data_IF_321399402733
#
_entry.id   IF_321399402733
#
_cell.length_a   1.000
_cell.length_b   1.000
_cell.length_c   1.000
_cell.angle_alpha   90.00
_cell.angle_beta   90.00
_cell.angle_gamma   90.00
#
_symmetry.space_group_name_H-M   'P 1'
#
loop_
_entity.id
_entity.type
_entity.pdbx_description
1 polymer ?
#
# COMPACT_ATOMS: atom_id res chain seq x y z
N UNK A 1 -0.91 12.07 -15.21
CA UNK A 1 -0.89 10.55 -15.06
C UNK A 1 -1.45 10.06 -14.23
N UNK A 2 -2.03 8.93 -14.67
CA UNK A 2 -3.38 8.18 -14.10
C UNK A 2 -2.55 7.42 -12.57
N UNK A 3 -3.03 7.67 -11.93
CA UNK A 3 -2.49 6.82 -10.62
C UNK A 3 -3.28 5.38 -10.44
N UNK A 4 -3.20 4.33 -10.82
CA UNK A 4 -3.38 2.83 -10.73
C UNK A 4 -3.95 1.87 -9.42
N UNK A 5 -3.78 2.84 -8.19
CA UNK A 5 -3.60 2.56 -7.44
C UNK A 5 -4.02 3.68 -6.00
N UNK A 6 -4.41 3.43 -5.15
CA UNK A 6 -4.84 4.05 -3.89
C UNK A 6 -3.62 4.29 -2.99
N UNK A 7 -1.96 4.77 -3.29
CA UNK A 7 -0.88 4.81 -2.59
C UNK A 7 -0.76 3.29 -3.18
N UNK A 8 -0.39 2.39 -2.00
CA UNK A 8 -0.45 0.33 -2.20
C UNK A 8 -1.60 -0.38 -2.29
N UNK A 9 -2.49 0.59 -1.95
CA UNK A 9 -4.03 -0.33 -2.00
C UNK A 9 -4.76 0.08 -3.46
N UNK A 10 -5.82 -1.21 -3.73
CA UNK A 10 -6.11 -1.12 -5.16
C UNK A 10 -7.15 -0.62 -4.97
N UNK A 11 -8.18 0.02 -6.25
CA UNK A 11 -9.01 0.46 -6.71
C UNK A 11 -10.31 -0.73 -6.36
N UNK A 12 -10.78 -0.50 -5.19
CA UNK A 12 -11.96 -1.59 -5.20
C UNK A 12 -11.33 -2.84 -4.94
N UNK A 13 -12.39 -4.30 -4.36
CA UNK A 13 -11.54 -5.19 -4.37
C UNK A 13 -12.92 -6.03 -5.21
N UNK A 14 -12.85 -6.98 -6.15
CA UNK A 14 -13.62 -7.80 -6.92
C UNK A 14 -14.05 -6.57 -8.42
N UNK A 15 -14.71 -7.76 -9.75
CA UNK A 15 -14.06 -7.12 -10.73
C UNK A 15 -15.27 -5.47 -11.17
N UNK A 16 -16.71 -6.42 -10.62
CA UNK A 16 -17.93 -5.10 -10.42
C UNK A 16 -17.19 -3.59 -9.91
N UNK A 17 -16.94 -3.72 -8.74
CA UNK A 17 -16.18 -2.68 -8.11
C UNK A 17 -15.37 -2.11 -8.66
N UNK A 18 -14.24 -2.75 -9.36
CA UNK A 18 -13.20 -2.25 -9.89
C UNK A 18 -13.66 -1.59 -11.42
N UNK A 19 -15.01 -1.86 -11.96
CA UNK A 19 -15.27 -1.33 -13.45
C UNK A 19 -16.11 0.15 -12.58
N UNK A 20 -16.66 0.58 -11.83
CA UNK A 20 -16.48 1.81 -11.23
C UNK A 20 -15.71 2.63 -10.28
N UNK A 21 -14.64 2.23 -10.47
CA UNK A 21 -13.53 2.83 -9.76
C UNK A 21 -13.87 2.95 -8.03
N UNK A 22 -14.13 1.26 -7.58
CA UNK A 22 -14.70 2.05 -5.99
C UNK A 22 -15.91 2.21 -5.11
N UNK A 23 -16.48 3.24 -6.45
CA UNK A 23 -17.94 3.89 -5.42
C UNK A 23 -18.51 3.21 -5.00
N UNK A 24 -18.72 1.87 -5.55
CA UNK A 24 -19.91 0.78 -5.19
C UNK A 24 -20.13 0.51 -3.53
N UNK A 25 -20.20 1.41 -2.86
CA UNK A 25 -19.82 1.12 -1.59
C UNK A 25 -21.54 1.11 -1.06
N UNK A 26 -22.20 2.11 -1.79
CA UNK A 26 -24.04 2.01 -1.38
C UNK A 26 -25.01 0.89 -2.39
N UNK A 27 -23.86 0.33 -3.13
CA UNK A 27 -24.44 -0.53 -4.51
C UNK A 27 -24.05 -1.80 -4.44
N UNK A 28 -23.87 -2.44 -3.34
CA UNK A 28 -23.39 -3.57 -3.39
C UNK A 28 -23.51 -5.03 -4.54
N UNK A 29 -23.13 -5.04 -5.34
CA UNK A 29 -23.34 -6.20 -6.37
C UNK A 29 -22.20 -7.29 -6.61
N UNK A 30 -21.48 -7.76 -5.90
CA UNK A 30 -20.52 -8.75 -5.50
C UNK A 30 -20.46 -8.90 -4.18
N UNK A 31 -19.99 -10.16 -3.84
CA UNK A 31 -19.50 -10.57 -2.18
C UNK A 31 -18.47 -9.55 -1.54
N UNK A 32 -17.60 -9.91 -2.92
CA UNK A 32 -16.35 -8.48 -2.29
C UNK A 32 -16.18 -7.87 -1.99
N UNK A 33 -17.87 -6.64 -2.31
CA UNK A 33 -18.44 -5.63 -0.68
C UNK A 33 -17.71 -5.62 0.56
N UNK A 34 -17.91 -6.61 1.22
CA UNK A 34 -17.41 -7.22 2.22
C UNK A 34 -15.98 -6.58 2.73
N UNK A 35 -15.17 -6.07 1.64
CA UNK A 35 -13.84 -5.62 1.67
C UNK A 35 -13.71 -3.86 1.98
N UNK A 36 -14.85 -3.31 2.03
CA UNK A 36 -15.43 -2.12 2.01
C UNK A 36 -17.03 -1.71 3.16
N UNK A 37 -17.75 -2.60 2.57
CA UNK A 37 -18.82 -2.25 3.56
C UNK A 37 -19.65 -4.10 3.67
N UNK A 38 -19.47 -4.64 5.03
CA UNK A 38 -19.97 -6.06 5.52
C UNK A 38 -21.01 -6.12 5.35
N UNK A 39 -22.04 -4.81 5.65
CA UNK A 39 -23.80 -5.09 5.67
C UNK A 39 -24.49 -4.95 4.21
N UNK A 40 -23.39 -4.96 2.96
CA UNK A 40 -23.74 -4.94 1.76
C UNK A 40 -23.92 -6.76 1.00
N UNK A 41 -23.36 -7.40 2.24
CA UNK A 41 -23.68 -9.18 1.81
C UNK A 41 -25.07 -9.27 1.82
N UNK A 42 -25.95 -8.55 2.81
CA UNK A 42 -27.24 -8.97 2.65
C UNK A 42 -28.03 -8.58 1.74
N UNK A 43 -27.88 -7.68 0.68
CA UNK A 43 -28.36 -7.36 -0.81
C UNK A 43 -27.91 -8.26 -1.75
N UNK A 44 -26.58 -8.86 -1.87
CA UNK A 44 -25.74 -9.88 -2.88
C UNK A 44 -26.70 -11.33 -3.48
N UNK A 45 -27.64 -11.47 -2.24
CA UNK A 45 -27.81 -12.88 -2.33
C UNK A 45 -27.22 -14.05 -2.02
N UNK A 46 -27.27 -15.33 -1.94
CA UNK A 46 -26.65 -16.50 -2.28
C UNK A 46 -25.42 -17.02 -3.56
N UNK A 47 -24.46 -16.70 -3.33
CA UNK A 47 -23.31 -17.15 -4.83
C UNK A 47 -21.79 -17.38 -4.44
N UNK A 48 -21.29 -18.16 -5.19
CA UNK A 48 -19.99 -18.06 -5.50
C UNK A 48 -19.37 -17.18 -6.60
N UNK A 49 -17.88 -16.75 -5.83
CA UNK A 49 -17.56 -15.73 -6.96
C UNK A 49 -16.14 -15.83 -6.98
N UNK A 50 -15.88 -16.11 -8.05
CA UNK A 50 -14.24 -16.27 -8.28
C UNK A 50 -13.65 -14.75 -8.89
N UNK A 51 -12.79 -14.27 -9.28
CA UNK A 51 -12.14 -13.41 -9.91
C UNK A 51 -10.82 -13.03 -9.57
N UNK A 52 -10.30 -12.49 -11.27
CA UNK A 52 -8.68 -12.24 -11.17
C UNK A 52 -8.81 -10.85 -12.02
N UNK A 53 -7.89 -10.57 -11.61
CA UNK A 53 -7.74 -8.62 -12.50
C UNK A 53 -6.30 -9.59 -12.48
N UNK A 54 -5.69 -8.37 -14.31
CA UNK A 54 -4.23 -8.28 -14.03
C UNK A 54 -3.94 -6.81 -14.43
N UNK A 55 -3.24 -6.99 -13.42
CA UNK A 55 -2.44 -5.08 -12.59
C UNK A 55 -0.91 -4.95 -13.83
N UNK A 56 -0.69 -4.06 -14.56
CA UNK A 56 0.21 -3.91 -15.49
C UNK A 56 0.75 -2.60 -14.74
N UNK A 57 1.94 -2.48 -13.86
CA UNK A 57 2.09 -1.26 -13.92
C UNK A 57 3.64 -0.63 -14.08
N UNK A 58 3.59 0.59 -14.99
CA UNK A 58 4.63 0.44 -15.93
C UNK A 58 5.37 1.23 -15.25
N UNK A 59 6.70 1.20 -14.47
CA UNK A 59 7.37 2.60 -13.33
C UNK A 59 8.74 2.48 -13.75
N UNK A 60 9.18 3.78 -13.69
CA UNK A 60 10.80 3.84 -14.04
C UNK A 60 10.58 5.20 -13.46
N UNK A 61 11.83 5.17 -12.82
CA UNK A 61 13.10 6.67 -12.31
C UNK A 61 14.08 7.19 -13.30
N UNK A 62 14.23 8.48 -13.43
CA UNK A 62 14.78 9.27 -13.99
C UNK A 62 15.92 9.99 -13.04
N UNK A 63 17.00 9.67 -12.98
CA UNK A 63 17.66 11.24 -11.87
C UNK A 63 19.11 11.67 -12.97
N UNK A 64 19.07 13.05 -13.00
CA UNK A 64 20.23 13.52 -14.00
C UNK A 64 21.47 13.66 -12.69
N UNK A 65 22.62 14.24 -13.08
CA UNK A 65 23.77 14.71 -12.66
C UNK A 65 24.05 14.46 -11.00
N UNK A 66 24.76 13.67 -10.48
CA UNK A 66 24.39 13.22 -9.57
C UNK A 66 25.37 14.70 -8.39
N UNK A 67 24.66 14.60 -7.90
CA UNK A 67 24.58 15.88 -6.25
C UNK A 67 25.50 15.57 -5.36
N UNK A 68 26.60 14.04 -5.46
CA UNK A 68 27.55 13.95 -4.65
C UNK A 68 28.77 14.81 -4.95
N UNK A 69 29.00 15.22 -5.45
CA UNK A 69 30.25 15.98 -5.71
C UNK A 69 29.97 17.55 -4.76
N UNK A 70 31.05 18.00 -4.34
CA UNK A 70 31.23 18.64 -3.24
C UNK A 70 30.48 18.27 -1.70
N UNK A 71 29.53 17.41 -1.97
CA UNK A 71 28.51 16.97 -0.68
C UNK A 71 29.33 16.14 0.30
N UNK A 72 30.52 15.77 1.06
CA UNK A 72 31.12 15.07 1.20
C UNK A 72 30.24 14.52 2.29
N UNK A 73 30.38 13.22 1.92
CA UNK A 73 29.80 12.25 2.66
C UNK A 73 28.40 11.56 2.12
N UNK A 74 28.26 12.31 1.07
CA UNK A 74 27.18 11.95 0.47
C UNK A 74 26.42 10.90 -0.45
N UNK A 75 25.44 10.29 -0.37
CA UNK A 75 25.39 9.08 -1.71
C UNK A 75 24.25 9.54 -2.58
N UNK A 76 24.44 9.40 -3.93
CA UNK A 76 23.24 9.55 -4.59
C UNK A 76 23.22 8.56 -5.59
N UNK A 77 21.89 8.40 -6.24
CA UNK A 77 21.71 7.38 -7.34
C UNK A 77 21.92 8.13 -8.32
N UNK A 78 22.63 7.60 -9.46
CA UNK A 78 22.59 8.32 -11.26
C UNK A 78 23.52 8.78 -11.29
N UNK A 79 24.22 9.09 -12.17
CA UNK A 79 22.84 9.39 -13.16
C UNK A 79 22.29 8.36 -14.17
N UNK A 80 20.81 7.84 -13.92
CA UNK A 80 20.11 6.92 -14.38
C UNK A 80 19.05 7.33 -14.91
N UNK A 81 18.45 6.25 -15.88
CA UNK A 81 17.17 6.14 -16.38
C UNK A 81 16.96 4.83 -16.59
N UNK A 82 16.29 4.28 -15.18
CA UNK A 82 15.64 2.54 -15.05
C UNK A 82 14.10 1.98 -14.68
N UNK A 83 13.77 1.20 -16.02
CA UNK A 83 12.61 1.23 -15.51
C UNK A 83 12.68 -0.22 -14.93
N UNK A 84 11.39 -0.87 -14.01
CA UNK A 84 11.25 -1.73 -13.17
C UNK A 84 10.81 -2.79 -14.14
N UNK A 85 11.60 -4.23 -13.89
CA UNK A 85 11.52 -5.14 -14.89
C UNK A 85 10.20 -5.36 -14.27
N UNK A 86 9.29 -5.68 -13.25
CA UNK A 86 8.12 -6.45 -12.72
C UNK A 86 6.99 -5.58 -13.13
N UNK A 87 6.51 -5.98 -13.74
CA UNK A 87 5.34 -4.75 -14.98
C UNK A 87 3.77 -6.13 -14.91
N UNK A 88 3.65 -7.27 -14.05
CA UNK A 88 2.60 -8.13 -14.72
C UNK A 88 2.34 -8.60 -13.04
N UNK A 89 1.07 -8.53 -12.43
CA UNK A 89 0.85 -8.79 -11.53
C UNK A 89 -1.15 -9.45 -11.34
N UNK A 90 -1.03 -10.76 -11.01
CA UNK A 90 -2.34 -11.29 -10.90
C UNK A 90 -2.97 -10.93 -9.56
N UNK A 91 -4.42 -9.96 -9.44
CA UNK A 91 -4.39 -10.16 -7.86
C UNK A 91 -5.96 -11.03 -8.03
N UNK A 92 -6.34 -11.91 -7.44
CA UNK A 92 -6.74 -13.12 -7.39
C UNK A 92 -7.88 -12.68 -6.21
N UNK A 93 -9.52 -13.55 -6.14
CA UNK A 93 -10.34 -12.98 -4.98
C UNK A 93 -11.29 -14.09 -5.22
N UNK A 94 -11.77 -14.71 -3.84
CA UNK A 94 -12.33 -15.71 -3.66
C UNK A 94 -13.32 -15.53 -2.87
N UNK A 95 -15.49 -15.76 -2.70
CA UNK A 95 -15.76 -15.00 -1.62
C UNK A 95 -16.96 -16.17 -2.59
N UNK A 96 -17.99 -16.50 -0.43
CA UNK A 96 -19.16 -17.13 -0.93
C UNK A 96 -19.66 -16.79 -0.17
N UNK A 97 -21.42 -16.35 -0.10
CA UNK A 97 -22.47 -16.27 0.50
C UNK A 97 -23.07 -17.06 0.73
N UNK A 98 -23.75 -17.59 1.94
CA UNK A 98 -25.22 -17.85 2.36
C UNK A 98 -25.88 -17.18 3.18
N UNK A 99 -27.35 -17.17 2.56
CA UNK A 99 -28.34 -16.85 3.37
C UNK A 99 -28.96 -18.06 4.10
N UNK A 100 -28.75 -17.58 5.93
CA UNK A 100 -29.32 -18.17 6.72
C UNK A 100 -30.84 -18.14 7.00
N UNK A 101 -31.37 -16.89 6.85
CA UNK A 101 -32.39 -16.85 6.52
C UNK A 101 -33.01 -15.58 6.08
N UNK A 102 -34.19 -15.16 5.51
CA UNK A 102 -34.54 -13.82 4.96
C UNK A 102 -33.79 -12.46 5.83
N UNK A 103 -33.40 -12.20 6.89
CA UNK A 103 -32.92 -11.02 7.32
C UNK A 103 -31.25 -11.85 7.91
N UNK A 104 -30.52 -12.78 7.86
CA UNK A 104 -29.31 -13.31 7.71
C UNK A 104 -28.40 -13.66 6.79
N UNK A 105 -27.18 -13.12 6.58
CA UNK A 105 -26.29 -13.57 5.31
C UNK A 105 -25.23 -13.47 6.33
N UNK A 106 -24.16 -15.04 5.75
CA UNK A 106 -23.03 -14.80 6.07
C UNK A 106 -22.10 -15.30 5.13
N UNK A 107 -20.66 -14.38 5.13
CA UNK A 107 -19.91 -14.16 3.43
C UNK A 107 -18.60 -14.83 4.41
N UNK A 108 -18.04 -15.44 3.35
CA UNK A 108 -16.26 -15.94 3.38
C UNK A 108 -15.83 -15.00 2.23
N UNK A 109 -14.40 -14.67 2.02
CA UNK A 109 -13.86 -14.11 1.43
C UNK A 109 -12.39 -14.27 1.71
N UNK A 110 -11.80 -14.35 -0.05
CA UNK A 110 -10.45 -14.06 0.32
C UNK A 110 -9.76 -13.44 -0.86
N UNK A 111 -9.05 -12.27 -0.63
CA UNK A 111 -8.65 -11.41 -1.49
C UNK A 111 -7.73 -10.80 -1.26
N UNK A 112 -6.52 -10.23 -2.75
CA UNK A 112 -5.36 -9.78 -2.36
C UNK A 112 -5.77 -8.21 -2.66
N UNK A 113 -5.46 -7.43 -1.97
CA UNK A 113 -5.86 -5.92 -2.11
C UNK A 113 -4.51 -4.68 -1.83
N UNK A 114 -3.63 -5.14 -1.33
CA UNK A 114 -2.04 -4.27 -1.19
C UNK A 114 -0.79 -4.95 -2.01
N UNK A 115 -0.03 -3.82 -1.80
CA UNK A 115 1.10 -4.74 -2.40
C UNK A 115 2.32 -3.37 -3.23
N UNK A 116 3.21 -3.71 -2.60
CA UNK A 116 4.17 -2.88 -3.33
C UNK A 116 5.83 -3.50 -4.12
N UNK A 117 6.09 -3.45 -5.65
CA UNK A 117 6.86 -4.01 -5.95
C UNK A 117 7.34 -3.50 -7.04
N UNK A 118 8.80 -3.61 -7.05
CA UNK A 118 9.87 -2.92 -7.83
C UNK A 118 10.68 -3.88 -7.69
N UNK A 119 11.41 -3.91 -9.12
CA UNK A 119 12.95 -4.35 -9.46
C UNK A 119 13.77 -3.71 -10.15
N UNK A 120 14.72 -2.98 -10.08
CA UNK A 120 15.36 -2.04 -10.97
C UNK A 120 16.64 -2.82 -10.64
N UNK A 121 17.53 -3.54 -12.10
CA UNK A 121 18.28 -3.90 -12.70
C UNK A 121 19.13 -3.18 -13.15
N UNK A 122 20.41 -2.93 -12.97
CA UNK A 122 21.51 -1.94 -12.98
C UNK A 122 21.29 -0.62 -12.42
N UNK A 123 21.67 -0.07 -12.86
CA UNK A 123 22.00 1.79 -12.89
C UNK A 123 23.38 1.76 -12.40
N UNK A 124 23.71 2.84 -11.62
CA UNK A 124 24.62 3.29 -10.54
C UNK A 124 24.41 4.52 -9.47
N UNK A 125 25.12 4.48 -8.80
CA UNK A 125 25.46 5.24 -7.62
C UNK A 125 26.57 5.93 -7.51
N UNK A 126 26.65 6.95 -6.69
CA UNK A 126 28.16 7.85 -6.31
C UNK A 126 27.61 7.99 -4.97
N UNK A 127 29.22 8.23 -4.27
CA UNK A 127 29.53 8.78 -3.07
C UNK A 127 30.72 9.40 -3.27
N UNK A 128 30.57 10.93 -2.51
CA UNK A 128 31.56 11.96 -2.07
C UNK A 128 32.21 11.62 -1.10
N UNK A 129 33.49 10.45 -0.82
CA UNK A 129 33.76 10.78 0.73
C UNK A 129 34.24 12.16 1.42
N UNK A 130 34.65 12.99 0.33
CA UNK A 130 35.59 14.08 1.17
C UNK A 130 34.43 15.80 0.97
N UNK A 131 33.74 15.72 -0.40
CA UNK A 131 33.15 16.80 -0.76
C UNK A 131 34.32 17.77 -1.97
N UNK A 132 34.86 18.92 -1.18
CA UNK A 132 35.24 19.76 -2.40
C UNK A 132 37.15 19.63 -1.87
N UNK A 133 37.02 17.67 -1.52
CA UNK A 133 38.43 17.32 -1.09
C UNK A 133 39.04 16.66 -2.34
N UNK A 134 40.38 16.10 -2.36
CA UNK A 134 41.72 15.75 -3.48
C UNK A 134 40.47 14.41 -3.54
N UNK A 135 39.86 13.60 -2.72
CA UNK A 135 39.30 12.27 -2.91
C UNK A 135 38.34 12.69 -4.16
N UNK A 136 38.50 11.26 -4.89
CA UNK A 136 37.28 11.62 -6.14
C UNK A 136 36.35 10.21 -5.99
N UNK A 137 35.26 11.59 -6.66
CA UNK A 137 33.85 10.70 -6.06
C UNK A 137 33.89 9.14 -7.07
N UNK A 138 33.08 8.46 -6.29
CA UNK A 138 33.32 7.28 -6.62
C UNK A 138 32.11 6.59 -7.26
N UNK A 139 32.04 5.97 -8.09
CA UNK A 139 30.70 5.72 -8.86
C UNK A 139 30.63 3.50 -8.47
N UNK A 140 29.59 3.22 -8.44
CA UNK A 140 29.33 2.02 -7.87
C UNK A 140 28.21 1.42 -9.12
N UNK A 141 27.98 0.27 -9.06
CA UNK A 141 27.39 -0.47 -10.00
C UNK A 141 25.84 -0.39 -9.28
N UNK A 142 24.54 -0.90 -9.39
CA UNK A 142 23.63 -0.95 -8.94
C UNK A 142 22.43 0.13 -8.44
N UNK A 143 21.51 0.65 -8.16
CA UNK A 143 20.35 1.83 -8.29
C UNK A 143 20.98 2.51 -6.87
N UNK A 144 21.25 1.81 -5.98
CA UNK A 144 22.32 1.91 -4.85
C UNK A 144 23.33 1.42 -4.08
N UNK A 145 23.97 1.40 -5.46
CA UNK A 145 25.39 0.87 -4.97
C UNK A 145 25.71 -0.40 -4.07
N UNK A 146 25.07 -1.04 -4.59
CA UNK A 146 25.24 -3.00 -3.91
C UNK A 146 26.69 -3.38 -3.87
N UNK A 147 27.55 -2.70 -5.10
CA UNK A 147 28.79 -3.56 -4.77
C UNK A 147 29.98 -2.44 -4.15
N UNK A 148 28.95 -1.67 -2.91
CA UNK A 148 30.04 -0.68 -2.36
C UNK A 148 29.86 -1.69 -1.02
N UNK A 149 29.08 -2.61 -0.70
CA UNK A 149 28.66 -3.57 0.57
C UNK A 149 28.72 -4.84 0.32
N UNK A 150 29.67 -5.02 -0.81
CA UNK A 150 30.26 -6.89 -1.30
C UNK A 150 29.03 -7.36 -1.61
N UNK A 151 28.05 -6.90 -1.63
CA UNK A 151 26.68 -7.32 -2.67
C UNK A 151 26.91 -7.98 -4.20
N UNK A 152 26.43 -9.24 -4.42
CA UNK A 152 26.88 -9.55 -6.21
C UNK A 152 25.79 -9.11 -6.54
N UNK A 153 24.89 -8.19 -6.36
CA UNK A 153 23.72 -7.78 -7.21
C UNK A 153 23.49 -6.70 -7.36
N UNK A 154 23.20 -6.05 -8.46
CA UNK A 154 23.04 -4.80 -9.27
C UNK A 154 21.53 -4.37 -9.10
N UNK A 155 20.90 -5.46 -8.75
CA UNK A 155 19.26 -5.36 -8.59
C UNK A 155 19.06 -4.66 -7.60
N UNK A 156 17.66 -3.62 -7.15
CA UNK A 156 17.85 -3.10 -5.95
C UNK A 156 16.11 -3.27 -5.83
N UNK A 157 15.06 -3.63 -4.95
CA UNK A 157 13.60 -3.35 -5.26
C UNK A 157 13.07 -4.03 -3.93
N UNK A 158 11.70 -4.11 -3.85
CA UNK A 158 11.02 -4.78 -3.09
C UNK A 158 10.09 -5.27 -3.30
N UNK A 159 9.55 -6.18 -2.65
CA UNK A 159 8.11 -6.94 -2.99
C UNK A 159 7.23 -7.15 -1.84
N UNK A 160 6.33 -6.42 -1.78
CA UNK A 160 4.91 -6.78 -0.98
C UNK A 160 4.08 -7.23 -1.41
N UNK A 161 3.29 -7.85 -0.78
CA UNK A 161 1.94 -8.73 -1.48
C UNK A 161 1.15 -8.92 -0.29
N UNK A 162 0.02 -8.48 0.25
CA UNK A 162 -1.00 -8.36 1.18
C UNK A 162 -2.20 -9.37 0.38
N UNK A 163 -2.36 -9.97 1.40
CA UNK A 163 -4.32 -10.78 0.60
C UNK A 163 -4.89 -11.17 2.61
N UNK A 164 -6.08 -11.27 2.55
CA UNK A 164 -7.25 -10.99 3.44
C UNK A 164 -8.52 -11.94 3.27
N UNK A 165 -8.29 -12.90 4.62
CA UNK A 165 -9.70 -13.95 4.63
C UNK A 165 -10.73 -12.83 5.59
N UNK A 166 -11.55 -12.85 4.91
CA UNK A 166 -12.89 -12.19 5.72
C UNK A 166 -13.54 -13.22 6.24
N UNK A 167 -14.67 -13.37 7.31
CA UNK A 167 -15.64 -14.00 7.91
C UNK A 167 -16.57 -12.82 7.94
N UNK A 168 -17.68 -12.46 7.20
CA UNK A 168 -18.38 -11.88 7.75
C UNK A 168 -20.17 -12.37 8.08
N UNK A 169 -20.82 -11.00 9.01
CA UNK A 169 -21.95 -11.34 8.93
C UNK A 169 -22.70 -10.21 8.74
N UNK A 170 -24.06 -10.01 7.96
CA UNK A 170 -25.17 -9.25 7.97
C UNK A 170 -26.12 -9.45 8.48
N UNK A 171 -27.19 -8.57 9.07
CA UNK A 171 -28.24 -8.59 9.31
C UNK A 171 -29.26 -7.33 8.37
N UNK A 172 -30.23 -7.35 8.09
CA UNK A 172 -30.85 -6.53 7.75
C UNK A 172 -32.46 -6.71 8.41
N UNK A 173 -33.23 -5.65 8.08
CA UNK A 173 -34.44 -5.65 8.57
C UNK A 173 -35.37 -6.18 7.48
N UNK A 174 -36.90 -6.34 7.61
CA UNK A 174 -37.39 -7.33 7.19
C UNK A 174 -38.07 -6.31 6.03
N UNK A 175 -37.78 -5.57 6.23
CA UNK A 175 -38.19 -4.51 5.31
C UNK A 175 -37.31 -4.14 3.97
N UNK A 176 -35.77 -4.69 4.32
CA UNK A 176 -34.56 -4.91 3.63
C UNK A 176 -34.26 -3.00 3.40
N UNK A 177 -34.44 -2.42 3.92
CA UNK A 177 -34.35 -0.27 4.00
C UNK A 177 -32.67 -0.56 4.73
N UNK A 178 -33.11 -1.30 6.10
CA UNK A 178 -31.26 -1.41 6.94
C UNK A 178 -30.64 -2.39 6.86
N UNK A 179 -29.80 -2.38 6.85
CA UNK A 179 -28.37 -3.33 6.89
C UNK A 179 -27.42 -3.01 7.90
N UNK A 180 -26.83 -3.82 8.95
CA UNK A 180 -25.79 -3.59 9.66
C UNK A 180 -25.17 -4.83 9.63
N UNK A 181 -23.55 -4.71 9.30
CA UNK A 181 -22.51 -5.82 9.23
C UNK A 181 -21.45 -5.98 9.79
N UNK A 182 -20.90 -7.23 10.21
CA UNK A 182 -19.59 -7.00 10.82
C UNK A 182 -18.94 -7.83 10.52
N UNK A 183 -17.34 -8.13 9.82
CA UNK A 183 -16.45 -8.98 9.64
C UNK A 183 -15.06 -9.00 10.50
N UNK A 184 -14.91 -10.22 10.75
CA UNK A 184 -13.00 -10.77 11.24
C UNK A 184 -12.17 -10.74 10.21
N UNK A 185 -11.45 -10.21 10.09
CA UNK A 185 -10.40 -10.29 9.08
C UNK A 185 -9.22 -10.94 9.44
N UNK A 186 -8.33 -11.61 8.99
CA UNK A 186 -6.97 -12.18 8.83
C UNK A 186 -5.92 -11.69 7.76
N UNK A 187 -5.18 -11.40 8.29
CA UNK A 187 -3.96 -10.40 7.06
C UNK A 187 -3.12 -11.55 7.02
N UNK A 188 -2.87 -11.55 5.63
CA UNK A 188 -1.54 -12.49 5.33
C UNK A 188 -0.62 -11.65 4.61
N UNK A 189 0.22 -11.77 4.77
CA UNK A 189 1.44 -10.73 3.52
C UNK A 189 2.48 -11.69 4.22
N UNK A 190 3.81 -11.46 2.69
CA UNK A 190 4.99 -11.55 2.52
C UNK A 190 5.56 -10.31 2.05
N UNK A 191 6.93 -10.29 2.81
CA UNK A 191 7.70 -8.84 2.07
C UNK A 191 9.13 -9.33 1.69
N UNK A 192 10.03 -8.86 0.62
CA UNK A 192 11.47 -9.06 0.49
C UNK A 192 12.15 -7.86 0.36
N UNK A 193 13.02 -7.30 1.04
CA UNK A 193 13.44 -5.96 0.21
C UNK A 193 15.41 -6.45 -0.59
N UNK A 194 15.93 -6.59 -1.47
CA UNK A 194 17.30 -6.43 -2.41
C UNK A 194 17.80 -5.38 -2.49
N UNK A 195 19.12 -5.07 -2.82
CA UNK A 195 20.19 -4.59 -2.44
C UNK A 195 20.19 -2.95 -2.19
N UNK A 196 19.36 -2.94 -0.40
CA UNK A 196 18.98 -1.48 0.01
C UNK A 196 20.47 -1.78 1.29
N UNK A 197 21.53 -2.56 1.00
CA UNK A 197 22.38 -2.81 2.10
C UNK A 197 23.09 -1.04 2.04
N UNK A 198 23.03 -0.19 1.37
CA UNK A 198 23.73 0.96 1.19
C UNK A 198 22.98 1.84 2.78
N UNK A 199 21.87 1.49 2.96
CA UNK A 199 21.24 2.08 4.42
C UNK A 199 22.01 1.37 5.87
N UNK A 200 22.75 0.32 5.46
CA UNK A 200 23.04 0.29 6.38
C UNK A 200 23.81 0.85 7.49
N UNK A 201 24.39 2.28 7.62
CA UNK A 201 25.07 3.34 8.22
C UNK A 201 24.10 3.66 9.03
N UNK A 202 22.87 3.93 8.64
CA UNK A 202 21.79 4.43 8.89
C UNK A 202 21.05 3.47 9.95
N UNK A 203 20.59 2.34 10.13
CA UNK A 203 20.29 1.29 10.78
C UNK A 203 20.59 1.78 12.66
N UNK A 204 19.70 1.05 13.63
CA UNK A 204 19.52 1.20 14.80
C UNK A 204 20.92 -0.04 14.97
N UNK A 205 20.93 -1.19 14.97
CA UNK A 205 22.12 -1.92 14.80
C UNK A 205 23.30 -1.84 14.54
N UNK A 206 23.47 -0.55 13.52
CA UNK A 206 25.11 -0.20 13.07
C UNK A 206 25.03 0.90 13.91
N UNK A 207 24.55 1.93 14.19
CA UNK A 207 24.74 3.06 14.99
C UNK A 207 24.89 2.79 16.46
N UNK A 208 24.04 1.66 17.18
CA UNK A 208 23.82 1.46 18.71
C UNK A 208 25.58 0.19 18.99
N UNK A 209 25.91 -0.38 17.48
CA UNK A 209 27.34 -0.86 17.62
C UNK A 209 28.61 -0.07 17.80
N UNK A 210 28.27 1.24 17.52
CA UNK A 210 29.56 2.11 17.10
C UNK A 210 30.20 2.23 15.63
N UNK A 211 29.09 1.59 14.70
CA UNK A 211 29.57 0.84 13.36
C UNK A 211 30.28 0.25 12.99
N UNK A 212 30.55 -0.74 13.87
CA UNK A 212 31.00 -2.24 14.33
C UNK A 212 30.29 -3.30 13.43
N UNK A 213 29.10 -3.53 13.75
CA UNK A 213 28.37 -4.54 13.72
C UNK A 213 27.27 -4.16 12.42
N UNK A 214 27.58 -4.99 11.03
CA UNK A 214 26.38 -4.95 10.02
C UNK A 214 25.20 -5.29 10.38
N UNK A 215 24.08 -4.46 9.93
CA UNK A 215 22.75 -5.34 10.02
C UNK A 215 22.11 -6.33 9.22
N UNK A 216 22.18 -7.07 10.15
CA UNK A 216 21.81 -8.90 9.53
C UNK A 216 20.34 -8.84 8.81
N UNK A 217 19.82 -7.70 9.55
CA UNK A 217 18.30 -8.06 8.96
C UNK A 217 17.74 -6.72 8.34
N UNK A 218 18.49 -6.04 7.10
CA UNK A 218 18.43 -4.97 6.33
C UNK A 218 17.90 -5.06 4.96
N UNK A 219 18.71 -6.56 4.12
CA UNK A 219 18.47 -6.29 2.99
C UNK A 219 18.65 -8.33 2.55
N UNK A 220 18.24 -8.65 1.32
CA UNK A 220 18.94 -9.83 0.90
C UNK A 220 18.60 -11.21 1.64
N UNK A 221 17.38 -10.88 2.79
CA UNK A 221 17.12 -11.83 3.59
C UNK A 221 16.10 -13.28 2.76
N UNK A 222 15.68 -12.37 1.93
CA UNK A 222 14.52 -13.55 1.04
C UNK A 222 13.01 -12.96 1.39
N UNK A 223 12.15 -14.27 1.55
CA UNK A 223 10.91 -13.76 1.59
C UNK A 223 10.84 -13.69 3.24
N UNK A 224 9.97 -12.87 3.95
CA UNK A 224 9.52 -13.51 5.13
C UNK A 224 7.87 -12.92 5.55
N UNK A 225 7.22 -13.40 6.20
CA UNK A 225 6.04 -13.94 6.07
C UNK A 225 5.62 -13.26 7.44
N UNK A 226 4.43 -12.59 7.18
CA UNK A 226 3.29 -11.72 8.70
C UNK A 226 2.67 -12.27 8.42
N UNK A 227 1.51 -11.95 9.69
CA UNK A 227 -0.01 -12.21 9.87
C UNK A 227 -0.99 -11.28 10.81
N UNK A 228 -1.40 -11.71 10.69
CA UNK A 228 -2.56 -9.77 11.35
C UNK A 228 -4.30 -10.20 11.67
N UNK A 229 -4.82 -9.55 12.32
CA UNK A 229 -6.09 -9.88 12.87
C UNK A 229 -6.65 -8.36 12.40
N UNK A 230 -7.39 -8.09 12.60
CA UNK A 230 -8.57 -6.87 12.52
C UNK A 230 -9.87 -7.18 12.08
N UNK A 231 -10.57 -6.40 12.13
CA UNK A 231 -12.18 -6.34 11.64
C UNK A 231 -12.91 -5.00 11.24
N UNK A 232 -13.71 -5.35 11.11
CA UNK A 232 -14.88 -4.31 10.21
C UNK A 232 -16.14 -4.39 10.49
N UNK A 233 -16.85 -3.14 10.49
CA UNK A 233 -18.01 -2.53 10.68
C UNK A 233 -18.52 -2.20 9.23
N UNK A 234 -20.24 -2.30 9.05
CA UNK A 234 -20.80 -2.03 8.00
C UNK A 234 -22.27 -1.20 8.50
N UNK A 235 -22.84 0.02 7.43
CA UNK A 235 -23.86 -0.09 7.47
C UNK A 235 -24.68 0.54 6.23
N UNK A 236 -25.76 0.08 6.03
CA UNK A 236 -26.56 0.62 4.65
C UNK A 236 -27.84 0.84 4.78
N UNK A 237 -28.56 1.95 4.07
CA UNK A 237 -29.75 2.68 4.62
C UNK A 237 -30.12 2.31 2.69
N UNK A 238 -31.50 2.16 2.55
CA UNK A 238 -31.98 2.16 1.34
C UNK A 238 -33.71 3.15 1.40
N UNK A 239 -33.20 3.91 2.07
CA UNK A 239 -35.22 4.57 1.99
C UNK A 239 -35.73 4.57 1.21
N UNK A 240 -35.64 4.22 -0.27
CA UNK A 240 -36.11 4.34 -1.31
C UNK A 240 -35.31 3.12 -2.55
N UNK A 241 -36.00 2.35 -3.09
CA UNK A 241 -35.73 1.69 -4.40
C UNK A 241 -34.49 2.58 -5.16
N UNK A 242 -34.67 4.12 -5.37
CA UNK A 242 -34.15 4.52 -6.21
C UNK A 242 -32.71 5.12 -5.52
N UNK A 243 -32.78 4.89 -4.21
CA UNK A 243 -31.67 5.83 -3.00
C UNK A 243 -31.24 4.93 -2.29
N UNK A 244 -29.48 4.91 -1.92
CA UNK A 244 -28.61 3.91 -1.05
C UNK A 244 -28.53 4.93 -0.64
N UNK A 245 -27.83 4.52 0.78
CA UNK A 245 -26.35 5.34 1.40
C UNK A 245 -25.70 4.17 2.37
N UNK A 246 -24.40 4.28 2.35
CA UNK A 246 -23.89 3.11 3.32
C UNK A 246 -22.05 3.87 3.75
N UNK A 247 -22.10 2.98 4.56
CA UNK A 247 -20.94 3.56 5.42
C UNK A 247 -20.31 2.28 5.76
N UNK A 248 -19.34 2.05 5.75
CA UNK A 248 -18.20 1.17 6.18
C UNK A 248 -16.59 1.36 6.79
N UNK A 249 -16.44 1.11 8.23
CA UNK A 249 -15.03 1.06 8.45
C UNK A 249 -14.37 -0.45 8.62
N UNK A 250 -13.19 -0.17 8.63
CA UNK A 250 -12.54 -1.36 8.32
C UNK A 250 -11.17 -1.12 9.32
N UNK A 251 -11.00 -1.45 10.66
CA UNK A 251 -9.54 -1.23 11.77
C UNK A 251 -8.65 -1.24 10.89
N UNK A 252 -7.21 -0.60 11.03
CA UNK A 252 -6.06 -1.22 11.40
C UNK A 252 -6.07 -2.40 11.68
N UNK A 253 -5.26 -3.25 10.78
CA UNK A 253 -5.02 -4.90 10.55
C UNK A 253 -3.67 -5.41 11.37
N UNK A 254 -3.67 -5.19 12.94
CA UNK A 254 -2.17 -5.79 13.38
C UNK A 254 -1.61 -6.65 12.82
N UNK A 255 -0.41 -6.32 12.39
CA UNK A 255 0.52 -7.68 11.66
C UNK A 255 1.26 -7.86 12.83
N UNK A 256 2.11 -9.05 12.74
CA UNK A 256 3.11 -9.14 13.50
C UNK A 256 5.05 -9.05 12.59
N UNK A 257 5.50 -8.43 13.28
CA UNK A 257 6.69 -7.78 12.57
C UNK A 257 7.98 -8.80 11.49
N UNK A 258 8.10 -8.30 10.91
CA UNK A 258 9.19 -9.05 9.67
C UNK A 258 10.43 -9.01 10.12
N UNK A 259 10.48 -10.12 10.85
CA UNK A 259 11.81 -10.48 11.90
C UNK A 259 12.93 -10.68 10.67
N UNK A 260 12.83 -10.95 9.89
CA UNK A 260 14.33 -10.42 8.22
C UNK A 260 14.66 -9.17 8.22
N UNK A 261 13.77 -8.13 8.56
CA UNK A 261 13.75 -7.09 7.85
C UNK A 261 13.57 -5.82 9.22
N UNK A 262 13.71 -6.36 10.57
CA UNK A 262 13.65 -5.55 11.58
C UNK A 262 14.74 -4.25 11.68
N UNK A 263 15.96 -4.70 10.87
CA UNK A 263 16.55 -3.55 10.50
C UNK A 263 16.21 -2.52 9.54
N UNK A 264 15.62 -2.85 9.11
CA UNK A 264 14.97 -2.27 7.76
C UNK A 264 13.02 -0.93 8.49
N UNK A 265 12.20 -1.37 8.89
CA UNK A 265 11.27 -0.94 9.08
C UNK A 265 10.91 -0.26 10.88
N UNK A 266 10.13 0.38 10.67
CA UNK A 266 10.21 1.18 12.28
C UNK A 266 9.79 0.13 12.88
N UNK A 267 10.09 0.05 14.19
CA UNK A 267 8.93 -0.54 15.23
C UNK A 267 9.99 -2.33 15.52
N UNK A 268 10.93 -1.97 14.81
CA UNK A 268 11.77 -3.48 14.56
C UNK A 268 11.37 -4.41 13.47
N UNK A 269 10.65 -4.22 12.02
CA UNK A 269 10.16 -5.01 11.40
C UNK A 269 8.51 -4.64 11.61
N UNK A 270 7.84 -3.50 11.92
CA UNK A 270 6.44 -3.85 11.79
C UNK A 270 6.01 -2.65 10.47
N UNK A 271 4.90 -3.56 10.23
CA UNK A 271 4.17 -3.22 9.07
C UNK A 271 2.86 -3.53 9.03
N UNK A 272 1.91 -2.60 9.77
CA UNK A 272 0.71 -2.96 9.90
C UNK A 272 -0.14 -2.42 8.56
N UNK A 273 -1.40 -3.32 8.60
CA UNK A 273 -2.38 -2.50 7.41
C UNK A 273 -3.29 -1.24 7.70
N UNK A 274 -3.19 -0.25 7.03
CA UNK A 274 -4.16 0.87 7.34
C UNK A 274 -5.52 1.17 7.82
N UNK A 275 -5.92 1.44 8.87
CA UNK A 275 -7.62 1.56 8.60
C UNK A 275 -7.84 2.14 7.60
N UNK A 276 -9.79 2.11 7.60
CA UNK A 276 -10.13 2.68 6.32
C UNK A 276 -11.19 2.89 6.32
N UNK A 277 -11.78 4.03 6.14
CA UNK A 277 -13.12 4.55 6.09
C UNK A 277 -14.18 4.72 4.67
N UNK A 278 -14.57 4.00 4.45
CA UNK A 278 -15.40 4.12 2.83
C UNK A 278 -16.95 4.40 3.50
N UNK A 279 -17.57 5.65 2.40
CA UNK A 279 -18.98 6.43 2.54
C UNK A 279 -19.28 6.07 0.83
N UNK A 280 -20.56 5.82 0.59
CA UNK A 280 -21.11 5.59 -0.80
C UNK A 280 -22.43 6.01 -0.70
N UNK A 281 -23.40 6.78 -1.87
CA UNK A 281 -23.97 6.53 -1.99
C UNK A 281 -24.46 6.67 -3.38
N UNK A 282 -25.98 5.91 -3.55
CA UNK A 282 -26.06 5.13 -5.20
C UNK A 282 -27.36 5.60 -5.03
N UNK A 283 -27.88 6.17 -6.75
CA UNK A 283 -29.16 6.61 -7.18
C UNK A 283 -29.40 5.72 -8.45
N UNK A 284 -30.50 5.18 -8.53
CA UNK A 284 -31.31 4.08 -9.39
C UNK A 284 -32.35 4.97 -10.01
N UNK A 285 -32.29 6.24 -11.03
CA UNK A 285 -33.47 6.78 -11.47
C UNK A 285 -34.46 5.31 -12.39
N UNK A 286 -33.81 4.55 -12.90
CA UNK A 286 -34.49 3.17 -13.15
C UNK A 286 -34.16 1.91 -12.77
N UNK A 287 -34.78 0.69 -13.47
CA UNK A 287 -34.24 -1.15 -13.08
C UNK A 287 -32.93 -0.83 -13.74
N UNK A 288 -32.09 -0.19 -15.00
CA UNK A 288 -31.21 -0.36 -15.85
C UNK A 288 -29.92 0.58 -15.50
N UNK A 289 -30.14 1.41 -14.79
CA UNK A 289 -29.09 2.48 -14.57
C UNK A 289 -29.39 2.71 -13.67
N UNK A 290 -27.73 2.92 -13.17
CA UNK A 290 -27.13 3.15 -11.63
C UNK A 290 -26.04 4.32 -11.33
N UNK A 291 -26.65 5.62 -10.60
CA UNK A 291 -25.04 5.85 -9.98
C UNK A 291 -24.47 5.86 -9.00
N UNK A 292 -23.09 6.03 -9.07
CA UNK A 292 -22.91 5.94 -7.69
C UNK A 292 -21.57 6.71 -7.18
N UNK A 293 -21.49 7.20 -6.23
CA UNK A 293 -20.33 8.02 -5.89
C UNK A 293 -19.87 7.60 -4.36
N UNK A 294 -18.52 7.84 -4.14
CA UNK A 294 -17.62 7.26 -3.15
C UNK A 294 -16.74 8.28 -2.87
N UNK A 295 -16.23 7.95 -1.69
CA UNK A 295 -15.37 8.57 -0.58
C UNK A 295 -14.71 7.31 -0.04
N UNK A 296 -13.28 7.54 -0.16
CA UNK A 296 -12.61 6.72 1.08
C UNK A 296 -11.48 7.19 1.43
N UNK A 297 -11.90 7.24 2.96
CA UNK A 297 -10.19 7.73 3.81
C UNK A 297 -9.54 6.74 4.52
N UNK A 298 -8.52 6.75 3.88
CA UNK A 298 -7.29 5.73 4.31
C UNK A 298 -6.11 6.25 5.24
N UNK A 299 -5.48 5.92 6.12
CA UNK A 299 -5.31 6.29 7.24
C UNK A 299 -3.81 5.93 7.28
N UNK A 300 -3.28 5.96 6.53
CA UNK A 300 -1.69 5.91 6.04
C UNK A 300 -0.41 6.16 6.90
N UNK A 301 -1.24 7.41 8.65
CA UNK A 301 -0.46 8.34 9.00
C UNK A 301 -0.30 7.14 10.21
N UNK A 302 -1.00 5.99 10.38
CA UNK A 302 -1.38 5.28 11.31
C UNK A 302 -0.23 4.56 11.34
N UNK A 303 0.58 3.99 10.30
CA UNK A 303 1.69 3.10 10.18
C UNK A 303 2.98 3.78 10.38
N UNK A 304 3.80 3.17 11.41
CA UNK A 304 4.93 4.27 11.21
C UNK A 304 6.32 3.49 10.39
N UNK A 305 6.27 2.67 9.59
CA UNK A 305 6.80 2.20 8.65
C UNK A 305 6.77 3.08 7.27
N UNK A 306 5.50 3.50 7.10
CA UNK A 306 4.92 3.91 5.71
C UNK A 306 4.80 5.64 6.13
N UNK A 307 4.60 5.96 7.49
CA UNK A 307 4.27 8.22 7.91
C UNK A 307 5.45 8.20 8.21
N UNK A 308 6.11 7.24 9.08
CA UNK A 308 7.52 8.46 9.46
C UNK A 308 8.15 8.96 8.13
N UNK A 309 8.47 10.30 9.15
CA UNK A 309 9.53 10.96 8.23
C UNK A 309 10.75 10.30 7.83
N UNK A 310 10.87 10.62 6.26
CA UNK A 310 12.56 10.37 5.78
C UNK A 310 13.73 10.77 6.79
N UNK A 311 13.72 12.28 6.40
CA UNK A 311 13.93 13.20 7.56
C UNK A 311 14.64 12.45 8.96
N UNK A 312 13.66 11.34 9.73
CA UNK A 312 14.29 10.85 10.87
C UNK A 312 15.68 10.75 11.00
N UNK A 313 16.09 10.08 9.61
CA UNK A 313 17.92 9.50 9.54
C UNK A 313 18.02 10.62 9.66
N UNK A 314 18.30 11.90 9.39
CA UNK A 314 19.14 12.47 9.43
C UNK A 314 19.48 12.85 11.49
N UNK A 315 18.29 12.23 12.31
CA UNK A 315 18.29 12.41 13.46
C UNK A 315 19.13 11.03 14.10
N UNK A 316 19.99 9.99 13.34
CA UNK A 316 20.47 8.43 13.54
C UNK A 316 22.23 9.14 13.81
N UNK A 317 22.37 8.28 14.79
CA UNK A 317 23.48 8.98 15.29
C UNK A 317 24.87 8.88 14.43
N UNK A 318 24.69 7.82 13.18
CA UNK A 318 25.68 7.78 12.55
C UNK A 318 25.22 8.36 10.64
N UNK A 319 24.19 9.02 10.68
CA UNK A 319 23.73 9.80 9.30
C UNK A 319 24.89 10.75 8.80
N UNK A 320 26.34 10.98 10.17
CA UNK A 320 26.43 12.37 9.59
C UNK A 320 26.29 13.53 9.81
N UNK A 321 24.91 13.71 10.25
CA UNK A 321 24.49 14.80 10.85
C UNK A 321 24.21 15.88 12.26
N UNK A 322 25.19 14.89 13.06
CA UNK A 322 25.31 14.93 14.80
C UNK A 322 23.88 14.78 15.31
N UNK A 323 23.29 13.53 14.69
CA UNK A 323 22.25 13.08 15.21
C UNK A 323 22.52 12.35 16.45
N UNK A 324 21.61 12.33 17.46
CA UNK A 324 21.72 11.43 19.20
C UNK A 324 20.74 10.73 19.16
N UNK A 325 19.60 10.51 18.53
CA UNK A 325 18.35 9.84 18.50
C UNK A 325 18.70 8.10 17.89
N UNK A 326 18.88 6.84 18.86
CA UNK A 326 19.21 5.56 17.95
C UNK A 326 17.59 5.15 17.72
N UNK A 327 16.41 5.44 18.08
CA UNK A 327 15.24 5.48 17.83
C UNK A 327 14.74 5.99 16.60
N UNK A 328 15.63 7.00 16.08
CA UNK A 328 15.43 7.76 14.40
C UNK A 328 16.20 6.81 13.38
N UNK A 329 17.00 5.90 13.63
CA UNK A 329 18.19 5.58 12.86
C UNK A 329 16.58 3.80 12.26
N UNK A 330 16.82 3.80 11.29
CA UNK A 330 15.84 2.29 10.23
C UNK A 330 16.04 0.90 11.49
N UNK A 331 14.98 0.45 11.84
CA UNK A 331 14.88 -0.59 12.97
C UNK A 331 14.50 0.08 14.23
N UNK A 332 14.02 1.27 14.46
CA UNK A 332 14.14 1.88 15.13
C UNK A 332 12.54 2.39 15.30
N UNK A 333 12.07 2.95 16.85
CA UNK A 333 10.63 3.50 16.92
C UNK A 333 10.08 4.40 16.06
N UNK A 334 10.94 5.52 15.92
CA UNK A 334 10.77 6.47 15.10
C UNK A 334 11.35 6.09 13.28
N UNK A 335 11.90 4.93 13.24
CA UNK A 335 12.88 4.67 12.36
C UNK A 335 11.80 5.85 10.86
N UNK A 336 12.99 5.84 9.59
CA UNK A 336 12.48 6.78 9.08
C UNK A 336 11.50 5.49 8.14
N UNK A 337 10.31 6.19 7.41
CA UNK A 337 9.75 5.65 6.39
C UNK A 337 9.35 6.53 5.56
N UNK A 338 8.71 6.42 4.38
CA UNK A 338 8.35 7.12 3.09
C UNK A 338 7.63 8.42 3.45
N UNK A 339 7.38 8.87 5.04
CA UNK A 339 6.31 10.10 4.99
C UNK A 339 4.96 10.14 4.10
N UNK A 340 4.49 8.96 4.11
CA UNK A 340 3.16 9.15 3.29
C UNK A 340 2.31 10.13 4.58
N UNK A 341 1.15 10.59 4.07
CA UNK A 341 0.14 11.44 4.98
C UNK A 341 -1.13 10.09 4.31
N UNK A 342 -2.52 10.72 5.11
CA UNK A 342 -3.84 9.85 5.10
C UNK A 342 -4.03 10.61 3.56
N UNK A 343 -4.87 9.53 3.24
CA UNK A 343 -5.08 9.63 1.72
C UNK A 343 -7.06 10.00 1.68
N UNK A 344 -7.48 10.75 0.67
CA UNK A 344 -8.64 10.50 0.60
C UNK A 344 -9.23 10.63 -0.88
N UNK A 345 -9.66 9.60 -1.12
CA UNK A 345 -9.98 9.35 -2.95
C UNK A 345 -11.74 9.82 -2.89
N UNK A 346 -11.81 10.25 -3.91
CA UNK A 346 -13.45 10.55 -4.35
C UNK A 346 -13.80 10.02 -5.65
N UNK A 347 -14.50 8.88 -5.97
CA UNK A 347 -15.02 8.59 -6.77
C UNK A 347 -16.32 8.60 -7.06
N UNK A 348 -16.23 8.10 -8.86
CA UNK A 348 -17.67 8.38 -9.30
C UNK A 348 -17.61 7.42 -10.08
N UNK A 349 -19.07 6.39 -10.15
CA UNK A 349 -19.23 4.98 -11.45
C UNK A 349 -20.85 5.29 -11.76
N UNK A 350 -20.64 4.78 -12.93
CA UNK A 350 -22.04 4.11 -13.50
C UNK A 350 -22.22 3.03 -14.15
N UNK A 351 -23.48 2.15 -14.14
CA UNK A 351 -23.77 0.96 -13.97
C UNK A 351 -24.69 0.64 -15.27
N UNK A 352 -24.39 0.57 -16.49
CA UNK A 352 -25.94 0.30 -17.27
C UNK A 352 -26.44 -1.15 -17.64
N UNK A 353 -27.19 -1.82 -17.47
CA UNK A 353 -28.08 -3.02 -17.45
C UNK A 353 -28.56 -2.94 -19.13
N UNK A 354 -28.08 -3.68 -20.23
CA UNK A 354 -28.36 -3.64 -21.40
C UNK A 354 -28.86 -5.21 -21.79
N UNK A 355 -30.27 -5.13 -21.50
CA UNK A 355 -31.00 -6.35 -21.74
C UNK A 355 -30.60 -7.25 -20.43
N UNK A 356 -31.28 -8.39 -20.34
CA UNK A 356 -30.88 -9.54 -19.71
C UNK A 356 -29.64 -9.79 -19.04
N UNK A 357 -28.74 -10.07 -20.31
CA UNK A 357 -27.43 -10.24 -20.48
C UNK A 357 -26.00 -9.13 -20.05
N UNK A 358 -26.29 -8.23 -20.86
CA UNK A 358 -25.29 -6.94 -20.16
C UNK A 358 -25.49 -6.04 -19.10
N UNK A 359 -23.97 -5.81 -18.75
CA UNK A 359 -24.08 -4.45 -17.42
C UNK A 359 -22.57 -4.22 -17.89
N UNK A 360 -22.74 -2.97 -18.56
CA UNK A 360 -21.15 -1.99 -18.58
C UNK A 360 -21.64 -0.85 -17.69
N UNK A 361 -20.06 -0.75 -16.98
CA UNK A 361 -20.00 -0.30 -16.34
C UNK A 361 -18.21 0.73 -16.85
N UNK A 362 -18.44 2.20 -16.07
CA UNK A 362 -17.86 2.97 -16.35
C UNK A 362 -17.28 3.79 -14.85
N UNK A 363 -16.36 3.98 -14.83
CA UNK A 363 -15.67 4.81 -13.22
C UNK A 363 -14.20 5.27 -13.04
N UNK A 364 -14.41 6.02 -12.30
CA UNK A 364 -13.33 7.43 -12.36
C UNK A 364 -13.44 7.59 -10.95
N UNK A 365 -11.75 7.64 -10.52
CA UNK A 365 -11.55 8.44 -8.88
C UNK A 365 -10.45 9.43 -9.39
N UNK A 366 -10.26 10.45 -7.99
CA UNK A 366 -9.18 11.05 -8.18
C UNK A 366 -8.87 11.26 -6.04
N UNK A 367 -7.83 11.13 -6.29
CA UNK A 367 -7.13 12.05 -4.95
C UNK A 367 -5.71 12.45 -5.00
N UNK A 368 -4.78 13.12 -4.29
CA UNK A 368 -3.97 13.47 -3.63
C UNK A 368 -2.65 12.63 -3.53
N UNK A 369 -1.51 12.70 -3.98
CA UNK A 369 -0.56 11.37 -3.64
C UNK A 369 -0.61 11.87 -2.42
N UNK A 370 0.04 10.09 -1.25
CA UNK A 370 0.32 10.35 -0.13
C UNK A 370 1.48 10.57 0.19
N UNK A 371 2.20 10.92 -0.84
CA UNK A 371 3.75 11.78 -0.44
C UNK A 371 3.66 13.21 -0.48
N UNK A 372 3.62 13.93 0.66
CA UNK A 372 4.03 15.46 0.64
C UNK A 372 4.63 16.27 -0.60
N UNK A 373 4.65 17.27 -1.00
CA UNK A 373 4.77 18.25 -1.83
C UNK A 373 6.03 18.63 -1.06
N UNK A 374 7.40 18.56 -1.05
CA UNK A 374 8.66 18.86 -0.38
C UNK A 374 9.08 20.06 -1.66
N UNK A 375 9.30 21.62 -0.99
CA UNK A 375 10.20 22.63 -1.50
C UNK A 375 10.98 22.52 -1.52
N UNK A 376 12.08 21.58 -0.98
CA UNK A 376 13.26 21.43 -0.61
C UNK A 376 13.97 20.49 -1.19
N UNK A 377 14.80 20.64 -2.19
CA UNK A 377 14.94 19.47 -3.00
C UNK A 377 16.32 18.70 -2.38
N UNK A 378 16.91 19.33 -0.93
CA UNK A 378 17.46 17.55 -0.34
C UNK A 378 16.29 16.93 0.30
N UNK A 379 15.48 17.78 0.59
CA UNK A 379 14.33 16.75 1.45
C UNK A 379 14.16 15.56 0.33
N UNK A 380 15.49 15.01 -0.68
CA UNK A 380 14.67 13.86 -1.48
C UNK A 380 14.01 12.42 -0.80
N UNK A 381 12.82 12.69 -0.26
CA UNK A 381 11.71 11.61 0.19
C UNK A 381 11.80 10.68 -1.39
N UNK A 382 12.42 10.94 -2.34
CA UNK A 382 12.68 9.94 -3.55
C UNK A 382 13.36 8.72 -3.76
N UNK A 383 14.28 8.75 -2.39
CA UNK A 383 14.92 7.64 -2.72
C UNK A 383 14.25 6.11 -2.07
N UNK A 384 13.71 6.24 -0.95
CA UNK A 384 12.45 5.60 -0.54
C UNK A 384 11.25 5.28 -1.02
N UNK A 385 10.74 6.16 -1.81
CA UNK A 385 9.64 6.42 -2.81
C UNK A 385 10.11 5.77 -4.50
N UNK A 386 11.09 5.70 -4.87
CA UNK A 386 11.93 4.79 -5.93
C UNK A 386 11.08 3.28 -5.66
N UNK A 387 11.90 2.98 -4.22
CA UNK A 387 11.28 1.42 -3.83
C UNK A 387 9.52 0.86 -3.63
N UNK A 388 9.27 2.50 -2.98
CA UNK A 388 7.40 1.83 -2.67
C UNK A 388 6.82 3.12 -3.24
N UNK A 389 6.48 3.10 -4.74
CA UNK A 389 5.63 3.79 -5.40
C UNK A 389 3.81 3.76 -5.14
N UNK A 390 3.85 4.38 -4.63
CA UNK A 390 2.48 4.64 -4.54
C UNK A 390 1.40 4.64 -5.71
#
# INVERSE_FOLDING_TARGET
>A
NANATNGYLTHGVGTQSKGIAGSGVADPQEVAIVASNPAGIAFVGERLELGLAAFSPVREYETSASLADGQGGAFTIGPNSISSENELFFIPYVAKSWKRDEQNTIALSFYARGGMNTEWRGGTATFDPDGPGPAPVMTFDGTYGGSLFGEDHTTAGVDLMQGFLNTAYAWNNAERTVSVGAAAIIGIQRFRAVGVSAFAPYTKTYAASGGTVLPPDLSNNGYDWSYGIGGSLGFQWNPTEKFSVALGYTSEIMMTEFDKYKDLFAEKGGFDVPAHLDFGVAFRPNAGLTFTAGLQQIYYEGIPSVSNPIQSIYSCPTAGQGGTDLESCLGGKHGAGFGWQDMTVYSLGAAWKYGEDWTFRIGGSTTDQPIPGGTDPMQSQMTFNILAPG
#
